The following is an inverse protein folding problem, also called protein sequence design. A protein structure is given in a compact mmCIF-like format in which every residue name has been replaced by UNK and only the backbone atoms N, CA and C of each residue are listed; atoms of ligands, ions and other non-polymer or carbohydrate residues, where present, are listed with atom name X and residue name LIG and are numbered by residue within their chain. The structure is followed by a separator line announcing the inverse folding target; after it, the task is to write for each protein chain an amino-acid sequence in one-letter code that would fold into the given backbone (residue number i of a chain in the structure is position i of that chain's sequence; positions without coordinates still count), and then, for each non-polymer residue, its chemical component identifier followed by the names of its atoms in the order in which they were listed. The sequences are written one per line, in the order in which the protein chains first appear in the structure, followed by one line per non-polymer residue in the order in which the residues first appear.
data_IF_525405650203
#
_entry.id   IF_525405650203
#
_cell.length_a   1.000
_cell.length_b   1.000
_cell.length_c   1.000
_cell.angle_alpha   90.00
_cell.angle_beta   90.00
_cell.angle_gamma   90.00
#
_symmetry.space_group_name_H-M   'P 1'
#
loop_
_entity.id
_entity.type
_entity.pdbx_description
1 polymer ?
#
# COMPACT_ATOMS: atom_id res chain seq x y z
N UNK A 1 40.42 15.53 33.43
CA UNK A 1 39.38 15.60 32.11
C UNK A 1 39.97 16.93 30.97
N UNK A 2 39.54 16.15 29.95
CA UNK A 2 39.92 17.05 28.85
C UNK A 2 38.53 17.65 28.51
N UNK A 3 38.89 18.47 28.38
CA UNK A 3 37.24 19.44 27.78
C UNK A 3 37.50 19.80 25.84
N UNK A 4 36.62 19.99 25.12
CA UNK A 4 36.69 21.02 23.72
C UNK A 4 35.83 21.66 24.12
N UNK A 5 35.74 22.55 23.85
CA UNK A 5 35.26 23.70 23.65
C UNK A 5 34.52 24.18 21.81
N UNK A 6 33.49 23.88 21.64
CA UNK A 6 32.92 23.98 20.62
C UNK A 6 32.33 25.49 20.36
N UNK A 7 32.98 26.65 19.45
CA UNK A 7 31.91 27.83 18.92
C UNK A 7 30.70 27.34 18.08
N UNK A 8 29.64 27.52 18.26
CA UNK A 8 28.56 27.40 17.52
C UNK A 8 27.84 28.80 17.24
N UNK A 9 27.95 29.04 15.67
CA UNK A 9 27.71 30.23 15.28
C UNK A 9 25.89 30.40 15.03
N UNK A 10 25.78 31.11 15.69
CA UNK A 10 24.13 31.01 15.94
C UNK A 10 23.68 32.00 14.69
N UNK A 11 22.90 31.61 13.33
CA UNK A 11 22.57 32.25 12.37
C UNK A 11 21.17 33.23 12.67
N UNK A 12 21.34 34.52 12.65
CA UNK A 12 20.29 35.14 12.82
C UNK A 12 19.60 35.15 10.99
N UNK A 13 18.16 35.24 11.03
CA UNK A 13 17.69 35.10 9.67
C UNK A 13 17.74 36.83 9.31
N UNK A 14 18.36 37.07 8.07
CA UNK A 14 17.97 38.54 7.44
C UNK A 14 16.62 38.72 7.29
N UNK A 15 15.49 39.50 7.81
CA UNK A 15 14.42 39.72 8.03
C UNK A 15 14.21 39.69 6.59
N UNK A 16 14.02 38.55 5.67
CA UNK A 16 13.05 38.94 4.23
C UNK A 16 11.58 38.74 4.53
N UNK A 17 10.73 39.36 4.01
CA UNK A 17 9.69 39.51 4.04
C UNK A 17 8.99 38.41 3.43
N UNK A 18 8.10 37.51 3.99
CA UNK A 18 7.57 35.67 3.26
C UNK A 18 7.25 36.25 1.90
N UNK A 19 8.05 35.82 0.89
CA UNK A 19 7.37 35.73 -0.62
C UNK A 19 7.13 34.18 -0.94
N UNK A 20 6.77 34.06 -1.91
CA UNK A 20 6.74 32.64 -2.52
C UNK A 20 7.75 31.91 -2.21
N UNK A 21 7.30 30.44 -1.84
CA UNK A 21 8.49 29.69 -1.74
C UNK A 21 9.50 29.53 -2.96
N UNK A 22 10.41 30.09 -2.77
CA UNK A 22 11.92 29.94 -3.79
C UNK A 22 12.70 29.07 -3.65
N UNK A 23 13.06 28.66 -4.77
CA UNK A 23 14.12 27.03 -4.58
C UNK A 23 14.77 27.30 -3.84
N UNK A 24 15.76 25.83 -3.07
CA UNK A 24 16.73 25.89 -2.35
C UNK A 24 18.03 26.43 -2.42
N UNK A 25 18.11 26.26 -3.71
CA UNK A 25 19.37 26.91 -4.17
C UNK A 25 19.62 28.32 -4.16
N UNK A 26 18.83 29.15 -3.85
CA UNK A 26 18.81 30.83 -3.89
C UNK A 26 18.86 31.22 -2.63
N UNK A 27 19.89 30.50 -1.92
CA UNK A 27 19.63 31.12 -0.22
C UNK A 27 20.85 31.74 -0.43
N UNK A 28 20.95 33.33 -0.08
CA UNK A 28 21.96 33.83 0.17
C UNK A 28 22.94 33.68 1.66
N UNK A 29 24.38 33.84 1.67
CA UNK A 29 25.13 33.03 2.82
C UNK A 29 24.48 33.78 3.99
N UNK A 30 24.28 33.22 4.97
CA UNK A 30 23.31 33.42 6.16
C UNK A 30 25.05 33.66 7.19
N UNK A 31 25.35 34.96 7.95
CA UNK A 31 26.13 35.38 8.41
C UNK A 31 25.60 35.24 9.80
N UNK A 32 26.74 34.52 10.93
CA UNK A 32 26.42 34.46 12.35
C UNK A 32 26.77 35.81 13.08
N UNK A 33 25.52 36.33 13.62
CA UNK A 33 26.58 37.20 14.78
C UNK A 33 26.64 37.35 16.27
N UNK A 34 26.48 35.96 16.56
CA UNK A 34 26.75 35.54 17.94
C UNK A 34 27.19 33.91 17.51
N UNK A 35 28.56 33.70 18.55
CA UNK A 35 28.91 32.77 18.82
C UNK A 35 28.85 31.77 20.71
N UNK A 36 27.92 30.86 20.40
CA UNK A 36 27.75 30.50 21.70
C UNK A 36 29.21 29.03 21.58
N UNK A 37 29.72 28.84 22.76
CA UNK A 37 30.67 28.17 23.47
C UNK A 37 29.70 26.84 24.28
N UNK A 38 29.94 25.77 23.64
CA UNK A 38 29.68 24.27 24.02
C UNK A 38 30.74 23.77 24.60
N UNK A 39 30.61 23.49 25.70
CA UNK A 39 31.84 22.44 26.51
C UNK A 39 31.61 21.09 26.31
N UNK A 40 32.33 20.12 25.97
CA UNK A 40 31.77 18.86 25.73
C UNK A 40 33.04 17.73 26.48
N UNK A 41 32.83 16.57 26.98
CA UNK A 41 33.78 15.56 26.76
C UNK A 41 34.60 15.13 25.88
N UNK A 42 35.93 15.00 26.21
CA UNK A 42 36.63 14.34 25.01
C UNK A 42 36.57 12.84 24.87
N UNK A 43 35.86 12.43 25.06
CA UNK A 43 35.89 10.80 25.15
C UNK A 43 34.61 10.50 24.20
N UNK A 44 34.26 11.62 23.46
CA UNK A 44 33.50 11.40 22.30
C UNK A 44 34.57 11.74 20.83
N UNK A 45 34.89 10.73 20.96
CA UNK A 45 36.09 10.74 19.75
C UNK A 45 35.22 10.44 18.74
N UNK A 46 35.11 11.10 17.56
CA UNK A 46 34.23 11.26 16.37
C UNK A 46 32.86 10.71 16.34
N UNK A 47 31.81 11.95 15.98
CA UNK A 47 30.64 11.88 15.97
C UNK A 47 30.49 11.05 14.45
N UNK A 48 30.46 9.97 14.09
CA UNK A 48 29.82 9.26 13.23
C UNK A 48 28.67 8.24 13.64
N UNK A 49 27.58 8.34 12.94
CA UNK A 49 26.67 6.81 13.16
C UNK A 49 25.75 7.23 14.41
N UNK A 50 25.60 6.45 15.38
CA UNK A 50 24.45 6.55 16.24
C UNK A 50 24.42 7.75 17.35
N UNK A 51 25.80 7.64 17.29
CA UNK A 51 26.30 9.21 18.26
C UNK A 51 26.15 10.49 17.37
N UNK A 52 25.63 10.82 16.51
CA UNK A 52 25.37 12.00 15.67
C UNK A 52 24.24 11.97 15.46
N UNK A 53 23.30 11.17 15.60
CA UNK A 53 21.74 11.26 15.95
C UNK A 53 21.51 12.12 17.33
N UNK A 54 22.28 11.41 18.53
CA UNK A 54 22.54 11.71 19.58
C UNK A 54 22.82 13.18 19.53
N UNK A 55 23.89 13.30 18.98
CA UNK A 55 24.18 15.22 18.71
C UNK A 55 23.39 15.90 18.04
N UNK A 56 22.31 15.55 16.73
CA UNK A 56 21.53 15.99 16.31
C UNK A 56 20.45 16.10 17.42
N UNK A 57 19.83 15.77 17.72
CA UNK A 57 19.28 15.43 19.22
C UNK A 57 18.88 16.30 20.33
N UNK A 58 20.37 16.43 21.00
CA UNK A 58 21.05 17.30 22.17
C UNK A 58 21.31 18.64 20.96
N UNK A 59 22.32 18.75 20.07
CA UNK A 59 22.01 20.16 19.52
C UNK A 59 21.07 20.39 19.08
N UNK A 60 20.39 19.65 18.50
CA UNK A 60 18.91 19.87 17.91
C UNK A 60 17.96 20.91 19.23
N UNK A 61 17.54 19.87 20.78
CA UNK A 61 17.40 20.31 21.60
C UNK A 61 18.22 21.84 22.22
N UNK A 62 19.23 22.19 22.18
CA UNK A 62 20.31 22.76 22.61
C UNK A 62 19.26 24.03 21.89
N UNK A 63 19.60 24.01 20.31
CA UNK A 63 18.80 25.07 19.49
C UNK A 63 17.71 25.28 19.15
N UNK A 64 16.53 24.40 19.74
CA UNK A 64 15.12 25.15 20.00
C UNK A 64 15.01 25.64 21.55
N UNK A 65 15.86 25.07 22.24
CA UNK A 65 15.70 25.89 23.45
C UNK A 65 16.35 26.71 23.64
N UNK A 66 17.37 27.56 22.89
CA UNK A 66 17.41 28.60 22.99
C UNK A 66 18.03 29.41 21.56
N UNK A 67 17.65 28.83 20.64
CA UNK A 67 17.37 29.24 19.12
C UNK A 67 15.72 30.20 19.70
N UNK A 68 15.58 31.75 19.43
CA UNK A 68 14.89 32.08 19.51
C UNK A 68 13.84 31.56 18.35
N UNK A 69 12.60 31.02 18.50
CA UNK A 69 11.61 30.37 17.86
C UNK A 69 11.30 32.12 17.36
N UNK A 70 11.85 32.91 15.91
CA UNK A 70 11.54 33.78 15.51
C UNK A 70 9.63 33.82 15.11
N UNK A 71 8.88 33.53 15.47
CA UNK A 71 7.44 33.43 15.26
C UNK A 71 6.83 34.19 16.57
N UNK A 72 6.60 35.72 16.22
CA UNK A 72 6.27 36.54 17.07
C UNK A 72 5.08 36.43 18.17
N UNK A 73 4.35 35.37 18.15
CA UNK A 73 3.73 34.74 18.84
C UNK A 73 4.16 33.80 20.12
N UNK A 74 5.55 33.09 19.36
CA UNK A 74 6.01 32.24 20.85
C UNK A 74 6.76 32.84 21.66
N UNK A 75 7.29 34.20 21.35
CA UNK A 75 7.69 35.16 22.37
C UNK A 75 7.14 35.90 22.94
N UNK A 76 5.61 36.07 22.69
CA UNK A 76 3.95 36.34 23.36
C UNK A 76 3.66 35.48 24.90
N UNK A 77 3.85 33.90 24.48
CA UNK A 77 3.49 33.12 25.26
C UNK A 77 3.99 33.42 26.30
N UNK A 78 3.39 32.86 27.56
CA UNK A 78 4.21 32.57 29.27
C UNK A 78 5.07 31.33 29.05
N UNK A 79 6.25 31.49 29.96
CA UNK A 79 6.86 30.26 30.13
C UNK A 79 6.40 28.64 30.09
N UNK A 80 4.80 29.00 31.16
CA UNK A 80 4.69 27.67 31.32
C UNK A 80 3.85 26.78 30.40
N UNK A 81 3.34 27.51 29.72
CA UNK A 81 3.24 26.96 28.00
C UNK A 81 3.63 26.93 27.02
N UNK A 82 4.99 27.52 27.02
CA UNK A 82 6.25 26.98 26.62
C UNK A 82 7.07 25.47 26.51
N UNK A 83 7.10 25.61 27.85
CA UNK A 83 7.68 24.32 28.75
C UNK A 83 6.57 23.39 28.74
N UNK A 84 5.24 23.28 28.77
CA UNK A 84 4.13 22.39 28.33
C UNK A 84 4.19 22.02 26.64
N UNK A 85 4.30 22.71 26.06
CA UNK A 85 4.15 22.03 24.54
C UNK A 85 5.86 21.42 23.96
N UNK A 86 7.15 21.88 24.66
CA UNK A 86 8.56 21.61 24.47
C UNK A 86 7.98 20.58 25.29
N UNK A 87 7.84 19.55 26.73
CA UNK A 87 7.47 18.92 27.50
C UNK A 87 6.51 17.38 26.23
N UNK A 88 5.53 17.63 25.97
CA UNK A 88 4.75 17.14 25.13
C UNK A 88 5.31 16.87 24.16
N UNK A 89 6.22 17.68 23.39
CA UNK A 89 7.16 17.52 22.02
C UNK A 89 7.76 16.58 22.29
N UNK A 90 8.57 16.57 23.08
CA UNK A 90 9.53 15.54 23.96
C UNK A 90 9.34 13.98 24.14
N UNK A 91 8.16 13.79 24.92
CA UNK A 91 7.24 12.83 24.91
C UNK A 91 6.20 12.17 24.12
N UNK A 92 6.22 12.56 22.52
CA UNK A 92 5.52 11.73 21.37
C UNK A 92 6.55 11.74 21.01
N UNK A 93 8.16 12.45 20.85
CA UNK A 93 9.43 11.57 20.29
C UNK A 93 9.75 10.20 20.83
N UNK A 94 10.04 11.00 22.62
CA UNK A 94 10.42 9.34 22.90
C UNK A 94 8.80 8.38 22.65
N UNK A 95 8.33 8.16 22.64
CA UNK A 95 6.99 6.97 22.31
C UNK A 95 7.30 6.93 21.02
N UNK A 96 7.78 7.73 20.21
CA UNK A 96 8.23 7.21 18.67
C UNK A 96 9.46 6.49 18.44
N UNK A 97 10.36 7.11 19.58
CA UNK A 97 11.66 6.23 19.37
C UNK A 97 11.39 4.79 20.32
N UNK A 98 10.53 4.56 20.83
CA UNK A 98 10.51 3.42 21.65
C UNK A 98 9.90 2.38 20.52
N UNK A 99 8.55 3.02 19.81
CA UNK A 99 7.98 2.63 18.79
C UNK A 99 8.78 1.76 17.52
N UNK A 100 9.58 2.53 17.29
CA UNK A 100 10.85 2.27 16.05
C UNK A 100 11.82 1.71 16.54
N UNK A 101 12.02 0.89 17.89
CA UNK A 101 12.77 0.08 18.67
C UNK A 101 12.34 -1.12 18.40
N UNK A 102 11.19 -1.04 18.15
CA UNK A 102 10.25 -2.36 17.92
C UNK A 102 9.89 -2.78 16.43
N UNK A 103 10.29 -1.63 15.74
CA UNK A 103 10.08 -2.52 14.14
C UNK A 103 11.29 -3.34 13.82
N UNK A 104 10.81 -4.30 13.65
CA UNK A 104 11.39 -5.15 12.88
C UNK A 104 11.78 -4.99 11.36
N UNK A 105 10.82 -4.26 10.92
CA UNK A 105 10.88 -3.82 9.29
C UNK A 105 11.28 -2.50 9.44
N UNK A 106 12.81 -2.30 9.68
CA UNK A 106 13.58 -1.69 9.14
C UNK A 106 13.32 -1.03 7.80
N UNK A 107 12.98 0.48 7.45
CA UNK A 107 12.76 0.90 5.96
C UNK A 107 14.30 1.95 6.46
N UNK A 108 14.61 2.11 4.95
CA UNK A 108 15.68 2.80 4.36
C UNK A 108 15.09 4.45 3.76
N UNK A 109 13.99 4.15 3.56
CA UNK A 109 13.06 5.56 3.53
C UNK A 109 13.85 6.91 4.55
N UNK A 110 15.06 7.07 4.13
CA UNK A 110 15.93 8.12 5.27
C UNK A 110 14.87 9.53 5.39
N UNK A 111 15.78 10.91 5.03
CA UNK A 111 14.98 12.14 5.23
C UNK A 111 13.72 12.28 4.12
N UNK A 112 13.46 11.37 3.30
CA UNK A 112 11.61 12.01 2.53
C UNK A 112 10.77 10.35 3.10
N UNK A 113 10.14 11.10 3.22
CA UNK A 113 8.63 10.43 2.91
C UNK A 113 8.60 9.44 1.84
N UNK A 114 7.94 7.86 2.31
CA UNK A 114 7.60 7.16 1.36
C UNK A 114 6.70 8.04 0.42
N UNK A 115 5.43 8.47 0.97
CA UNK A 115 4.68 9.50 0.08
C UNK A 115 5.50 10.07 -1.06
N UNK A 116 6.77 10.82 -0.93
CA UNK A 116 7.06 11.31 -1.70
C UNK A 116 7.85 11.34 -2.53
N UNK A 117 8.10 9.63 -2.34
CA UNK A 117 8.84 9.01 -3.60
C UNK A 117 8.29 8.43 -3.89
N UNK A 118 6.75 7.85 -4.41
CA UNK A 118 5.70 7.83 -4.70
C UNK A 118 5.44 9.27 -5.65
N UNK A 119 5.13 10.16 -5.33
CA UNK A 119 4.60 11.12 -5.73
C UNK A 119 5.73 11.11 -6.75
N UNK A 120 7.65 11.26 -6.37
CA UNK A 120 8.12 11.56 -7.10
C UNK A 120 8.41 10.97 -8.43
N UNK A 121 8.19 9.13 -8.59
CA UNK A 121 8.23 8.70 -9.23
C UNK A 121 6.98 8.70 -10.15
N UNK A 122 5.65 8.30 -9.79
CA UNK A 122 4.12 9.22 -10.07
C UNK A 122 4.19 10.19 -11.37
N UNK A 123 5.01 11.30 -11.43
CA UNK A 123 5.60 12.40 -11.89
C UNK A 123 6.46 12.33 -13.05
N UNK A 124 7.73 11.09 -12.70
CA UNK A 124 8.61 11.04 -13.83
C UNK A 124 8.51 9.85 -14.96
N UNK A 125 7.70 8.71 -14.33
CA UNK A 125 7.41 7.45 -15.02
C UNK A 125 5.62 7.36 -14.77
N UNK A 126 5.36 7.67 -16.32
CA UNK A 126 3.90 7.81 -16.44
C UNK A 126 2.74 6.40 -16.16
N UNK A 127 3.49 5.96 -14.89
CA UNK A 127 3.09 4.59 -14.68
C UNK A 127 2.50 4.49 -12.81
N UNK A 128 1.67 4.17 -12.96
CA UNK A 128 1.05 3.90 -11.54
C UNK A 128 2.25 3.08 -11.06
N UNK A 129 2.85 3.09 -9.70
CA UNK A 129 3.97 2.56 -9.17
C UNK A 129 2.96 1.65 -8.24
N UNK A 130 3.49 0.45 -8.27
CA UNK A 130 2.54 -0.87 -7.95
C UNK A 130 2.52 -1.20 -6.16
N UNK A 131 2.14 -1.34 -5.31
CA UNK A 131 2.21 -1.34 -4.01
C UNK A 131 3.16 -2.19 -3.64
N UNK A 132 3.87 -3.30 -4.23
CA UNK A 132 4.81 -4.28 -4.41
C UNK A 132 6.26 -3.50 -4.23
N UNK A 133 6.19 -2.38 -4.95
CA UNK A 133 7.37 -1.76 -6.24
C UNK A 133 7.23 -0.45 -4.60
N UNK A 134 6.61 -0.06 -4.30
CA UNK A 134 6.44 0.89 -3.40
C UNK A 134 7.42 0.30 -2.11
N UNK A 135 6.77 -0.82 -1.45
CA UNK A 135 7.29 -1.28 -0.53
C UNK A 135 8.92 -1.93 -0.84
N UNK A 136 9.10 -2.13 -2.36
CA UNK A 136 10.60 -2.13 -2.46
C UNK A 136 11.30 -1.19 -2.14
N UNK A 137 11.09 0.05 -2.71
CA UNK A 137 11.39 1.07 -2.31
C UNK A 137 11.97 1.36 -1.25
N UNK A 138 10.36 1.54 -0.06
CA UNK A 138 10.96 1.53 1.11
C UNK A 138 11.69 0.86 1.92
N UNK A 139 12.23 -0.37 1.42
CA UNK A 139 13.12 -1.59 2.17
C UNK A 139 14.63 -1.85 1.82
N UNK A 140 14.57 -1.55 -0.11
CA UNK A 140 15.48 -1.95 -0.45
C UNK A 140 16.84 -0.67 -0.85
N UNK A 141 18.14 -0.37 -0.09
CA UNK A 141 18.82 -0.11 -0.81
C UNK A 141 19.65 -0.21 -2.08
N UNK A 142 19.08 0.74 -2.85
CA UNK A 142 19.84 0.48 -4.63
C UNK A 142 21.29 1.20 -4.37
N UNK A 143 21.92 1.61 -3.90
CA UNK A 143 23.24 1.95 -3.51
C UNK A 143 23.66 1.34 -3.10
N UNK A 144 23.55 0.72 -1.93
CA UNK A 144 24.59 -0.73 -1.19
C UNK A 144 24.10 -2.16 -1.66
N UNK A 145 23.08 -1.84 -2.60
CA UNK A 145 22.35 -3.23 -3.04
C UNK A 145 22.05 -4.36 -1.70
N UNK A 146 21.64 -3.76 -0.83
CA UNK A 146 20.97 -4.50 0.62
C UNK A 146 19.54 -3.84 1.13
N UNK A 147 19.03 -5.04 2.15
CA UNK A 147 17.57 -5.22 2.64
C UNK A 147 18.03 -4.62 3.88
N UNK A 148 17.01 -3.77 4.57
CA UNK A 148 16.56 -3.27 5.47
C UNK A 148 16.56 -4.11 6.94
N UNK A 149 16.09 -5.43 6.58
CA UNK A 149 16.06 -6.43 7.12
C UNK A 149 15.68 -7.42 6.22
N UNK A 150 16.20 -8.59 7.11
CA UNK A 150 15.47 -10.04 6.31
C UNK A 150 14.09 -10.64 6.54
N UNK A 151 13.20 -9.77 7.44
CA UNK A 151 11.94 -9.88 7.36
C UNK A 151 11.20 -8.98 6.31
N UNK A 152 12.10 -8.23 5.77
CA UNK A 152 11.52 -7.50 4.96
C UNK A 152 11.54 -7.67 3.66
N UNK A 153 12.91 -8.46 3.34
CA UNK A 153 12.78 -9.84 1.90
C UNK A 153 11.95 -10.75 2.20
N UNK A 154 11.47 -11.30 3.49
CA UNK A 154 10.64 -12.52 3.56
C UNK A 154 9.52 -12.14 3.15
N UNK A 155 8.96 -10.64 3.71
CA UNK A 155 7.44 -10.06 3.60
C UNK A 155 7.59 -9.86 1.76
N UNK A 156 8.24 -9.19 1.14
CA UNK A 156 8.09 -9.09 -0.03
C UNK A 156 7.95 -10.59 -0.91
N UNK A 157 8.75 -11.60 -0.99
CA UNK A 157 8.53 -12.76 -1.20
C UNK A 157 6.93 -13.29 -1.09
N UNK A 158 6.44 -13.30 0.27
CA UNK A 158 5.48 -13.39 0.21
C UNK A 158 3.88 -12.64 -0.56
N UNK A 159 4.37 -11.29 -0.83
CA UNK A 159 3.35 -10.39 -1.28
C UNK A 159 3.55 -10.96 -2.88
N UNK A 160 4.85 -11.21 -3.55
CA UNK A 160 5.40 -11.60 -4.94
C UNK A 160 4.67 -13.00 -5.10
N UNK A 161 4.32 -13.62 -4.09
CA UNK A 161 3.85 -15.15 -3.74
C UNK A 161 2.62 -15.36 -3.89
N UNK A 162 1.70 -14.31 -3.10
CA UNK A 162 0.52 -13.90 -3.03
C UNK A 162 -0.40 -13.13 -4.62
N UNK A 163 0.00 -12.34 -5.16
CA UNK A 163 0.01 -11.75 -6.31
C UNK A 163 0.06 -13.06 -7.57
N UNK A 164 1.31 -14.22 -7.32
CA UNK A 164 1.13 -14.87 -8.35
C UNK A 164 0.07 -15.82 -8.38
N UNK A 165 -0.38 -16.21 -6.91
CA UNK A 165 -1.52 -17.06 -6.56
C UNK A 165 -2.24 -16.11 -7.31
N UNK A 166 -2.87 -15.10 -6.85
CA UNK A 166 -4.29 -14.12 -7.62
C UNK A 166 -4.66 -14.09 -8.69
N UNK A 167 -2.84 -14.03 -9.84
CA UNK A 167 -3.28 -14.04 -11.16
C UNK A 167 -3.24 -15.52 -11.64
N UNK A 168 -3.02 -16.84 -11.06
CA UNK A 168 -3.63 -17.82 -11.54
C UNK A 168 -4.63 -18.39 -11.12
N UNK A 169 -5.49 -18.04 -9.37
CA UNK A 169 -6.95 -18.06 -9.74
C UNK A 169 -7.85 -17.65 -10.57
N UNK A 170 -7.54 -15.84 -11.43
CA UNK A 170 -7.80 -15.01 -11.93
C UNK A 170 -8.34 -16.22 -12.98
N UNK A 171 -7.06 -16.57 -13.59
CA UNK A 171 -6.75 -17.26 -15.13
C UNK A 171 -7.63 -18.69 -14.82
N UNK A 172 -7.70 -19.44 -13.98
CA UNK A 172 -8.62 -20.68 -13.33
C UNK A 172 -10.25 -20.10 -13.70
N UNK A 173 -10.53 -18.94 -12.96
CA UNK A 173 -11.69 -18.46 -13.03
C UNK A 173 -12.50 -18.14 -14.48
N UNK A 174 -11.70 -17.69 -15.14
CA UNK A 174 -11.83 -17.29 -16.41
C UNK A 174 -12.11 -18.57 -17.41
N UNK A 175 -11.65 -19.93 -16.80
CA UNK A 175 -11.50 -20.92 -17.58
C UNK A 175 -13.13 -21.92 -17.13
N UNK A 176 -12.86 -21.63 -16.13
CA UNK A 176 -14.25 -21.98 -15.23
C UNK A 176 -15.58 -21.82 -16.06
N UNK A 177 -15.25 -20.15 -16.21
CA UNK A 177 -16.72 -19.47 -16.98
C UNK A 177 -17.06 -19.89 -18.38
N UNK A 178 -16.07 -20.20 -19.38
CA UNK A 178 -15.85 -20.86 -20.34
C UNK A 178 -16.68 -21.95 -20.45
N UNK A 179 -16.23 -23.19 -19.49
CA UNK A 179 -16.74 -24.22 -19.64
C UNK A 179 -18.53 -24.56 -19.00
N UNK A 180 -18.87 -23.55 -17.77
CA UNK A 180 -20.17 -23.18 -17.51
C UNK A 180 -20.97 -22.91 -18.55
N UNK A 181 -20.57 -21.80 -19.80
CA UNK A 181 -21.10 -21.18 -20.97
C UNK A 181 -21.90 -22.41 -21.94
N UNK A 182 -20.37 -23.50 -22.17
CA UNK A 182 -20.21 -24.47 -23.12
C UNK A 182 -21.32 -25.87 -22.44
N UNK A 183 -21.55 -25.89 -21.48
CA UNK A 183 -22.33 -26.58 -20.28
C UNK A 183 -24.07 -26.02 -21.09
N UNK A 184 -24.18 -24.85 -20.43
CA UNK A 184 -25.25 -24.31 -20.63
C UNK A 184 -26.03 -24.41 -21.96
N UNK A 185 -25.11 -24.30 -22.74
CA UNK A 185 -25.64 -24.06 -24.33
C UNK A 185 -25.93 -25.70 -24.90
N UNK A 186 -25.27 -26.69 -23.76
CA UNK A 186 -25.53 -28.03 -24.12
C UNK A 186 -26.65 -28.68 -23.59
N UNK A 187 -26.56 -28.08 -22.32
CA UNK A 187 -28.05 -28.47 -21.57
C UNK A 187 -29.66 -27.43 -22.34
N UNK A 188 -29.37 -26.53 -23.03
CA UNK A 188 -30.53 -25.85 -23.66
C UNK A 188 -30.48 -26.89 -25.18
N UNK A 189 -29.65 -27.12 -25.71
CA UNK A 189 -29.78 -27.76 -26.99
C UNK A 189 -30.14 -29.48 -26.65
N UNK A 190 -29.93 -30.38 -25.85
CA UNK A 190 -30.41 -31.08 -25.07
C UNK A 190 -31.94 -30.80 -24.88
N UNK A 191 -32.74 -30.27 -23.86
CA UNK A 191 -33.63 -29.50 -23.70
C UNK A 191 -34.65 -29.27 -25.27
N UNK A 192 -34.04 -28.60 -25.66
CA UNK A 192 -35.06 -28.37 -26.81
C UNK A 192 -35.25 -29.75 -27.63
N UNK A 193 -33.92 -30.57 -27.88
CA UNK A 193 -34.16 -32.17 -28.35
C UNK A 193 -35.20 -32.81 -27.85
N UNK A 194 -35.24 -32.77 -26.32
CA UNK A 194 -36.25 -33.30 -25.70
C UNK A 194 -37.23 -33.14 -25.45
N UNK A 195 -38.25 -31.57 -25.68
CA UNK A 195 -38.97 -31.47 -26.19
C UNK A 195 -39.74 -31.62 -27.37
N UNK A 196 -39.18 -31.68 -29.01
CA UNK A 196 -39.69 -32.24 -29.94
C UNK A 196 -39.33 -33.72 -29.93
N UNK A 197 -38.69 -34.22 -29.13
CA UNK A 197 -38.99 -36.03 -28.62
C UNK A 197 -40.44 -36.38 -28.47
N UNK A 198 -40.81 -35.24 -27.21
CA UNK A 198 -42.21 -35.49 -26.74
C UNK A 198 -43.09 -34.97 -27.46
N UNK A 199 -43.01 -34.34 -28.18
CA UNK A 199 -44.19 -33.75 -29.24
C UNK A 199 -44.23 -34.92 -30.32
N UNK A 200 -43.35 -35.55 -30.80
CA UNK A 200 -43.18 -36.88 -31.38
C UNK A 200 -43.87 -38.09 -30.83
N UNK A 201 -43.84 -38.19 -29.79
CA UNK A 201 -43.86 -39.31 -28.97
C UNK A 201 -46.07 -39.10 -28.70
N UNK A 202 -45.74 -38.30 -28.80
CA UNK A 202 -47.68 -37.49 -28.88
C UNK A 202 -48.37 -37.96 -29.85
N UNK A 203 -47.54 -37.36 -30.89
CA UNK A 203 -48.48 -37.52 -32.02
C UNK A 203 -48.48 -39.36 -32.47
N UNK A 204 -47.46 -40.45 -32.02
CA UNK A 204 -47.13 -41.31 -32.35
C UNK A 204 -48.84 -42.01 -31.40
N UNK A 205 -48.79 -41.76 -30.56
CA UNK A 205 -49.48 -42.39 -29.10
C UNK A 205 -50.93 -42.08 -29.66
N UNK A 206 -51.34 -40.69 -30.17
CA UNK A 206 -52.64 -40.42 -30.96
C UNK A 206 -52.56 -41.51 -32.22
N UNK A 207 -51.60 -41.56 -32.79
CA UNK A 207 -52.00 -42.95 -34.20
C UNK A 207 -52.20 -44.29 -33.59
N UNK A 208 -51.69 -44.38 -32.40
CA UNK A 208 -51.73 -45.55 -32.07
C UNK A 208 -53.39 -45.85 -31.55
N UNK A 209 -54.10 -44.85 -30.73
CA UNK A 209 -55.32 -44.84 -30.28
C UNK A 209 -55.72 -45.04 -31.68
N UNK A 210 -55.47 -44.54 -32.36
CA UNK A 210 -56.88 -44.35 -33.83
C UNK A 210 -56.49 -45.88 -34.62
N UNK A 211 -55.18 -46.65 -34.96
CA UNK A 211 -55.39 -47.42 -35.19
C UNK A 211 -56.37 -48.64 -34.24
N UNK A 212 -56.02 -48.64 -33.21
CA UNK A 212 -56.38 -49.67 -31.78
C UNK A 212 -57.83 -49.42 -32.12
N UNK A 213 -58.40 -48.24 -32.30
CA UNK A 213 -59.97 -48.36 -32.46
C UNK A 213 -60.23 -48.75 -33.84
N UNK A 214 -59.49 -48.61 -34.88
CA UNK A 214 -60.35 -49.19 -36.08
C UNK A 214 -60.07 -50.64 -36.41
N UNK A 215 -58.95 -51.20 -35.36
CA UNK A 215 -59.17 -52.74 -35.79
C UNK A 215 -59.65 -53.64 -34.59
N UNK A 216 -60.68 -52.53 -33.33
CA UNK A 216 -62.08 -52.99 -33.03
C UNK A 216 -63.01 -53.19 -33.52
N UNK A 217 -63.01 -51.62 -34.69
CA UNK A 217 -64.53 -52.08 -35.47
C UNK A 217 -64.38 -52.91 -36.39
N UNK A 218 -63.10 -52.97 -37.15
CA UNK A 218 -62.82 -54.21 -37.91
C UNK A 218 -63.21 -55.54 -37.40
N UNK A 219 -62.82 -55.80 -35.87
CA UNK A 219 -62.78 -57.70 -35.22
C UNK A 219 -64.76 -57.22 -35.23
N UNK A 220 -65.05 -56.30 -34.82
CA UNK A 220 -66.98 -56.16 -34.72
C UNK A 220 -67.40 -56.47 -35.93
N UNK A 221 -67.17 -55.82 -36.84
CA UNK A 221 -67.61 -56.18 -37.96
C UNK A 221 -67.52 -58.05 -38.77
N UNK A 222 -65.81 -58.48 -38.20
CA UNK A 222 -65.80 -59.63 -38.42
C UNK A 222 -66.94 -60.64 -37.86
N UNK A 223 -67.23 -60.10 -36.46
CA UNK A 223 -67.69 -60.95 -35.70
C UNK A 223 -69.41 -61.20 -36.34
N UNK A 224 -69.66 -60.39 -36.90
CA UNK A 224 -71.10 -59.77 -37.02
C UNK A 224 -71.09 -60.84 -38.29
N UNK A 225 -70.37 -60.91 -38.80
CA UNK A 225 -70.19 -61.42 -40.34
C UNK A 225 -70.18 -62.80 -40.19
N UNK A 226 -69.62 -63.51 -39.10
CA UNK A 226 -69.50 -64.99 -38.94
C UNK A 226 -71.04 -65.78 -37.96
N UNK A 227 -71.66 -64.32 -37.90
CA UNK A 227 -72.85 -64.63 -37.17
C UNK A 227 -74.36 -64.82 -38.01
N UNK A 228 -74.21 -64.55 -39.13
CA UNK A 228 -74.68 -64.42 -40.52
C UNK A 228 -74.91 -65.74 -40.92
#
# INVERSE_FOLDING_TARGET
MKKVVIQVNLLRPLVAKRGPTRNITLRRKRSANETISIVLDVEAKRIVGVDSQFFISESGCVVQKFGRHNVSKWAKMDENNRENIYNAAMKTSERNKKNRAHSENKTFCGTKSLARVAEEKRRTEVIEVSLIDLYQYGHFSRKTSTWGSEKAKETLVGYRGHVSTSKQIEYDVQRYKQRVDEVEKKANQAEKKACDAEKKADELAKKADEAEKRFSQMNDEIIMLKEK
#
